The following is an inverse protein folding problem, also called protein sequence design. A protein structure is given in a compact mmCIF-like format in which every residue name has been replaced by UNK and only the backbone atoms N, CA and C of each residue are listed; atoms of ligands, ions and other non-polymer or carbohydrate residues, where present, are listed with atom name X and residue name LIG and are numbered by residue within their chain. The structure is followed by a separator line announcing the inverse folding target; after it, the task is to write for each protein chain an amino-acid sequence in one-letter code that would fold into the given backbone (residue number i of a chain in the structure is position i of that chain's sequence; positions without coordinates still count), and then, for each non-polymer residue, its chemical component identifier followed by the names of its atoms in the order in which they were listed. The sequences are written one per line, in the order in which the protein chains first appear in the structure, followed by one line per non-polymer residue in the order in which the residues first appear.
data_IF_546475810062
#
_entry.id   IF_546475810062
#
_cell.length_a   1.000
_cell.length_b   1.000
_cell.length_c   1.000
_cell.angle_alpha   90.00
_cell.angle_beta   90.00
_cell.angle_gamma   90.00
#
_symmetry.space_group_name_H-M   'P 1'
#
loop_
_entity.id
_entity.type
_entity.pdbx_description
1 polymer ?
#
# COMPACT_ATOMS: atom_id res chain seq x y z
N UNK A 1 21.08 -31.70 -1.10
CA UNK A 1 19.93 -32.08 -2.36
C UNK A 1 19.32 -31.54 -3.33
N UNK A 2 19.50 -31.99 -4.49
CA UNK A 2 18.78 -31.26 -5.88
C UNK A 2 17.16 -30.89 -4.96
N UNK A 3 16.77 -31.56 -4.95
CA UNK A 3 14.97 -30.93 -4.31
C UNK A 3 15.04 -30.02 -3.09
N UNK A 4 15.78 -29.60 -1.99
CA UNK A 4 16.02 -28.36 -1.23
C UNK A 4 16.17 -27.62 -2.27
N UNK A 5 17.44 -27.15 -2.89
CA UNK A 5 17.42 -26.00 -3.80
C UNK A 5 16.22 -25.49 -4.58
N UNK A 6 15.44 -26.53 -5.55
CA UNK A 6 14.15 -26.19 -5.99
C UNK A 6 13.17 -25.90 -5.21
N UNK A 7 12.45 -26.28 -4.23
CA UNK A 7 11.87 -26.35 -2.44
C UNK A 7 12.06 -24.95 -2.78
N UNK A 8 13.42 -24.38 -2.26
CA UNK A 8 13.92 -22.89 -1.74
C UNK A 8 13.49 -21.68 -3.41
N UNK A 9 14.05 -22.39 -3.53
CA UNK A 9 13.41 -21.42 -5.39
C UNK A 9 12.30 -21.39 -5.49
N UNK A 10 11.15 -22.10 -5.47
CA UNK A 10 9.86 -21.90 -5.77
C UNK A 10 8.71 -21.09 -4.59
N UNK A 11 9.63 -21.61 -3.48
CA UNK A 11 8.99 -20.65 -2.17
C UNK A 11 9.50 -19.33 -2.23
N UNK A 12 11.21 -18.77 -2.80
CA UNK A 12 11.47 -17.65 -2.37
C UNK A 12 10.75 -16.80 -3.90
N UNK A 13 10.77 -17.43 -4.65
CA UNK A 13 10.14 -16.73 -6.25
C UNK A 13 8.61 -16.37 -5.53
N UNK A 14 8.13 -17.35 -5.13
CA UNK A 14 6.15 -16.92 -4.57
C UNK A 14 6.36 -16.00 -3.60
N UNK A 15 7.53 -15.93 -2.35
CA UNK A 15 7.57 -14.92 -1.44
C UNK A 15 7.91 -13.56 -2.27
N UNK A 16 9.13 -13.32 -3.07
CA UNK A 16 9.26 -12.23 -3.88
C UNK A 16 8.70 -11.30 -4.82
N UNK A 17 7.12 -12.36 -5.50
CA UNK A 17 6.11 -12.14 -6.34
C UNK A 17 5.43 -11.37 -4.82
N UNK A 18 4.94 -12.49 -3.99
CA UNK A 18 3.99 -11.61 -3.28
C UNK A 18 4.01 -10.19 -2.54
N UNK A 19 5.39 -10.17 -1.98
CA UNK A 19 6.04 -9.01 -2.25
C UNK A 19 5.92 -7.85 -2.50
N UNK A 20 6.44 -7.96 -3.92
CA UNK A 20 6.77 -6.88 -4.79
C UNK A 20 5.06 -6.56 -5.02
N UNK A 21 4.21 -7.31 -5.33
CA UNK A 21 2.87 -7.19 -5.24
C UNK A 21 2.81 -5.86 -4.29
N UNK A 22 2.08 -6.28 -2.98
CA UNK A 22 2.34 -5.59 -1.61
C UNK A 22 2.46 -4.15 -1.85
N UNK A 23 3.68 -4.53 -1.91
CA UNK A 23 4.72 -3.11 -2.37
C UNK A 23 4.40 -2.27 -3.30
N UNK A 24 4.12 -2.69 -4.55
CA UNK A 24 3.92 -1.99 -5.31
C UNK A 24 2.30 -0.84 -5.27
N UNK A 25 1.16 -2.14 -4.58
CA UNK A 25 -0.13 -1.93 -4.19
C UNK A 25 0.37 -0.43 -2.80
N UNK A 26 0.83 -0.81 -2.25
CA UNK A 26 1.25 0.66 -1.18
C UNK A 26 2.05 1.29 -1.46
N UNK A 27 2.79 2.01 -2.76
CA UNK A 27 3.22 3.17 -3.02
C UNK A 27 2.43 3.60 -4.32
N UNK A 28 1.85 3.00 -5.31
CA UNK A 28 1.05 3.29 -6.30
C UNK A 28 -0.03 3.61 -5.96
N UNK A 29 -1.03 3.35 -4.92
CA UNK A 29 -2.53 3.23 -4.92
C UNK A 29 -2.64 4.29 -3.25
N UNK A 30 -1.56 5.02 -3.43
CA UNK A 30 -1.36 5.69 -1.41
C UNK A 30 -2.66 6.95 -2.12
N UNK A 31 -3.72 7.27 -1.56
CA UNK A 31 -4.24 8.46 -1.32
C UNK A 31 -3.86 10.01 -1.77
N UNK A 32 -3.69 10.48 -2.35
CA UNK A 32 -2.92 12.08 -2.27
C UNK A 32 -3.76 12.19 -0.79
N UNK A 33 -2.73 12.92 0.19
CA UNK A 33 -2.91 13.77 1.26
C UNK A 33 -3.90 14.99 1.03
N UNK A 34 -5.02 14.91 1.06
CA UNK A 34 -6.02 16.14 0.80
C UNK A 34 -6.63 16.61 1.97
N UNK A 35 -6.42 17.87 1.99
CA UNK A 35 -7.15 18.72 3.38
C UNK A 35 -8.85 18.45 3.29
N UNK A 36 -9.31 17.51 4.19
CA UNK A 36 -10.61 18.24 4.06
C UNK A 36 -11.06 18.60 4.76
N UNK A 37 -11.61 19.91 4.44
CA UNK A 37 -12.56 20.81 4.94
C UNK A 37 -13.97 20.37 5.22
N UNK A 38 -14.52 19.78 5.87
CA UNK A 38 -15.60 19.57 6.21
C UNK A 38 -16.27 20.22 7.13
N UNK A 39 -16.79 21.71 6.45
CA UNK A 39 -17.79 22.48 7.43
C UNK A 39 -18.77 21.71 8.54
N UNK A 40 -18.47 22.02 9.57
CA UNK A 40 -19.31 21.28 10.61
C UNK A 40 -20.73 21.82 10.33
N UNK A 41 -22.13 21.52 10.32
CA UNK A 41 -23.33 21.79 10.23
C UNK A 41 -23.18 22.78 11.42
N UNK A 42 -24.12 23.69 11.22
CA UNK A 42 -24.41 25.39 12.23
C UNK A 42 -23.29 26.22 12.44
N UNK A 43 -21.85 25.51 11.82
CA UNK A 43 -20.72 27.00 11.94
C UNK A 43 -20.30 27.57 10.91
N UNK A 44 -20.77 29.10 10.91
CA UNK A 44 -20.20 30.22 9.96
C UNK A 44 -18.27 30.09 10.02
N UNK A 45 -17.85 29.51 9.08
CA UNK A 45 -16.30 29.65 9.21
C UNK A 45 -16.22 31.03 8.71
N UNK A 46 -15.73 32.43 9.56
CA UNK A 46 -15.57 33.49 9.30
C UNK A 46 -14.24 33.68 8.51
N UNK A 47 -13.96 33.65 7.41
CA UNK A 47 -12.89 34.53 6.39
C UNK A 47 -12.24 35.96 6.65
N UNK A 48 -11.15 36.18 7.50
CA UNK A 48 -10.61 37.70 6.81
C UNK A 48 -10.75 37.60 5.37
#
# INVERSE_FOLDING_TARGET
MPSLFRFLFVVGSAAAIITGALYILATEFEPEPRTVTKPVPGVKVRSE
#
